data_IF_793679855618
#
_entry.id   IF_793679855618
#
_cell.length_a   1.000
_cell.length_b   1.000
_cell.length_c   1.000
_cell.angle_alpha   90.00
_cell.angle_beta   90.00
_cell.angle_gamma   90.00
#
_symmetry.space_group_name_H-M   'P 1'
#
loop_
_entity.id
_entity.type
_entity.pdbx_description
1 polymer ?
#
# COMPACT_ATOMS: atom_id res chain seq x y z
N UNK A 1 20.76 3.28 40.30
CA UNK A 1 20.84 4.81 39.04
C UNK A 1 19.85 4.01 38.22
N UNK A 2 18.75 4.48 37.97
CA UNK A 2 17.65 4.19 37.36
C UNK A 2 18.10 4.87 35.85
N UNK A 3 18.28 3.88 34.81
CA UNK A 3 18.90 5.03 33.50
C UNK A 3 17.06 5.16 32.92
N UNK A 4 16.54 6.44 33.54
CA UNK A 4 15.64 6.77 32.36
C UNK A 4 15.95 6.92 31.29
N UNK A 5 15.42 5.82 30.06
CA UNK A 5 15.77 5.45 28.84
C UNK A 5 14.13 6.69 28.29
N UNK A 6 14.70 7.65 28.10
CA UNK A 6 13.46 8.56 27.20
C UNK A 6 12.18 8.14 26.19
N UNK A 7 11.36 8.55 26.01
CA UNK A 7 10.56 7.65 24.81
C UNK A 7 11.10 7.98 23.80
N UNK A 8 10.72 6.65 22.90
CA UNK A 8 11.59 6.38 21.72
C UNK A 8 9.79 6.49 20.50
N UNK A 9 10.58 7.45 20.04
CA UNK A 9 9.05 8.16 18.86
C UNK A 9 9.77 7.62 17.83
N UNK A 10 8.78 6.61 16.64
CA UNK A 10 8.71 6.53 14.98
C UNK A 10 7.93 7.60 14.38
N UNK A 11 8.64 7.92 13.54
CA UNK A 11 8.20 8.77 12.45
C UNK A 11 8.16 8.55 10.92
N UNK A 12 7.04 7.94 10.73
CA UNK A 12 6.53 7.44 8.90
C UNK A 12 6.49 8.71 8.12
N UNK A 13 7.54 9.44 7.47
CA UNK A 13 7.33 9.87 6.45
C UNK A 13 6.57 9.69 5.06
N UNK A 14 5.53 10.59 5.03
CA UNK A 14 4.72 10.32 3.84
C UNK A 14 3.80 11.42 2.81
N UNK A 15 4.11 11.98 1.82
CA UNK A 15 3.96 12.70 1.55
C UNK A 15 2.77 12.74 0.55
N UNK A 16 1.80 13.32 -0.14
CA UNK A 16 1.19 13.54 -0.85
C UNK A 16 1.74 13.05 -2.20
N UNK A 17 2.72 14.10 -2.56
CA UNK A 17 3.32 14.28 -4.37
C UNK A 17 3.93 13.54 -4.55
N UNK A 18 3.28 11.86 -4.67
CA UNK A 18 4.80 10.96 -5.43
C UNK A 18 4.82 11.22 -6.81
N UNK A 19 5.71 11.21 -7.15
CA UNK A 19 5.97 11.70 -8.72
C UNK A 19 6.08 9.98 -10.05
N UNK A 20 7.07 9.22 -9.19
CA UNK A 20 6.91 8.44 -9.80
C UNK A 20 5.93 7.30 -9.47
N UNK A 21 4.75 7.40 -8.65
CA UNK A 21 3.92 6.09 -8.85
C UNK A 21 2.87 7.23 -7.75
N UNK A 22 1.85 8.17 -8.55
CA UNK A 22 0.84 8.73 -7.97
C UNK A 22 -0.51 7.89 -6.69
N UNK A 23 0.13 8.81 -5.36
CA UNK A 23 -0.85 8.17 -4.96
C UNK A 23 0.02 6.99 -3.98
N UNK A 24 1.28 6.65 -4.36
CA UNK A 24 2.20 5.64 -3.30
C UNK A 24 2.04 4.83 -1.80
N UNK A 25 1.86 5.98 -1.07
CA UNK A 25 2.01 5.35 0.07
C UNK A 25 0.50 5.07 0.68
N UNK A 26 -0.85 5.16 -0.27
CA UNK A 26 -1.88 4.48 0.07
C UNK A 26 -2.16 3.00 -0.75
N UNK A 27 -1.33 3.58 -2.01
CA UNK A 27 -1.41 2.23 -2.87
C UNK A 27 -1.33 1.04 -2.08
N UNK A 28 -2.18 -0.12 -2.79
CA UNK A 28 -2.29 -1.82 -2.38
C UNK A 28 -1.25 -2.22 -2.85
N UNK A 29 -0.43 -2.89 -1.54
CA UNK A 29 0.62 -3.87 -1.62
C UNK A 29 0.08 -5.13 -1.38
N UNK A 30 -0.39 -6.40 -1.77
CA UNK A 30 -1.48 -7.46 -1.39
C UNK A 30 -2.74 -6.96 -0.55
N UNK A 31 -3.29 -7.08 0.04
CA UNK A 31 -4.13 -6.30 1.06
C UNK A 31 -4.27 -5.19 1.53
N UNK A 32 -3.35 -4.51 1.70
CA UNK A 32 -2.91 -3.46 2.68
C UNK A 32 -2.34 -2.24 1.99
N UNK A 33 -2.78 -0.87 2.29
CA UNK A 33 -1.89 0.10 1.89
C UNK A 33 -0.79 0.02 2.08
N UNK A 34 0.44 0.60 1.49
CA UNK A 34 1.95 0.62 1.56
C UNK A 34 2.76 1.04 2.82
N UNK A 35 1.83 2.28 3.12
CA UNK A 35 1.87 3.16 4.84
C UNK A 35 1.84 1.98 5.85
N UNK A 36 1.03 0.71 5.51
CA UNK A 36 0.60 0.33 6.64
C UNK A 36 1.27 -0.60 6.91
N UNK A 37 2.20 -1.35 5.98
CA UNK A 37 3.21 -2.19 6.50
C UNK A 37 4.29 -1.74 7.65
N UNK A 38 4.90 -0.24 7.18
CA UNK A 38 5.45 0.61 7.85
C UNK A 38 5.11 0.90 9.56
N UNK A 39 3.68 1.04 9.90
CA UNK A 39 2.93 1.26 10.88
C UNK A 39 2.53 0.00 11.02
N UNK A 40 2.49 -1.25 10.82
CA UNK A 40 2.60 -2.55 11.83
C UNK A 40 3.86 -2.75 11.77
N UNK A 41 5.02 -2.63 11.10
CA UNK A 41 6.14 -3.24 12.54
C UNK A 41 6.47 -1.80 13.40
N UNK A 42 6.39 -1.16 13.38
CA UNK A 42 6.65 0.13 14.38
C UNK A 42 5.71 0.28 15.82
N UNK A 43 4.15 -0.72 15.08
CA UNK A 43 2.93 -0.71 16.30
C UNK A 43 3.59 -2.34 17.12
N UNK A 44 4.34 -3.28 16.13
CA UNK A 44 4.80 -4.64 16.97
C UNK A 44 6.14 -4.31 17.32
N UNK A 45 6.72 -3.30 17.47
CA UNK A 45 8.15 -3.14 18.27
C UNK A 45 7.81 -2.94 19.85
N UNK A 46 8.68 -3.94 20.68
CA UNK A 46 9.00 -3.17 22.15
C UNK A 46 9.47 -2.11 22.62
N UNK A 47 10.40 -1.75 21.63
CA UNK A 47 10.95 -0.25 21.84
C UNK A 47 10.77 1.16 21.84
N UNK A 48 9.36 0.75 20.36
CA UNK A 48 8.71 1.87 20.14
C UNK A 48 7.75 2.33 21.61
N UNK A 49 7.50 3.68 21.94
CA UNK A 49 6.43 3.82 22.44
C UNK A 49 5.06 4.77 22.06
N UNK A 50 5.64 5.40 20.65
CA UNK A 50 4.62 6.12 19.98
C UNK A 50 4.96 6.23 18.59
N UNK A 51 3.72 6.19 17.73
CA UNK A 51 3.81 5.88 16.16
C UNK A 51 3.27 7.40 15.59
N UNK A 52 3.98 8.32 14.75
CA UNK A 52 3.38 8.97 14.27
C UNK A 52 3.98 9.28 12.44
N UNK A 53 2.48 9.70 12.08
CA UNK A 53 2.86 9.80 10.48
C UNK A 53 2.88 11.66 10.16
N UNK A 54 3.97 11.89 9.56
CA UNK A 54 4.04 13.26 8.86
C UNK A 54 3.77 12.98 7.30
N UNK A 55 2.49 13.80 7.37
CA UNK A 55 2.11 14.18 5.98
C UNK A 55 1.49 15.12 5.59
N UNK A 56 1.57 15.64 4.21
CA UNK A 56 0.65 17.45 4.15
C UNK A 56 -0.46 16.96 3.40
N UNK A 57 -1.00 15.39 3.35
CA UNK A 57 -2.03 15.12 2.60
C UNK A 57 -3.22 14.19 3.87
N UNK A 58 -4.51 14.89 3.92
CA UNK A 58 -5.42 13.79 4.78
C UNK A 58 -5.87 12.56 4.35
N UNK A 59 -5.64 12.34 2.57
CA UNK A 59 -6.11 10.86 2.97
C UNK A 59 -5.10 9.71 3.67
N UNK A 60 -3.64 10.39 2.99
CA UNK A 60 -2.57 9.38 4.09
C UNK A 60 -2.96 9.28 5.35
N UNK A 61 -3.08 10.20 5.59
CA UNK A 61 -3.83 10.38 7.58
C UNK A 61 -4.29 10.07 8.17
N UNK A 62 -5.27 9.92 7.27
CA UNK A 62 -7.26 8.98 7.93
C UNK A 62 -6.60 7.10 7.52
N UNK A 63 -5.72 6.84 6.67
CA UNK A 63 -5.56 5.86 6.30
C UNK A 63 -4.63 5.38 7.45
N UNK A 64 -3.70 5.82 7.87
CA UNK A 64 -2.53 5.97 8.84
C UNK A 64 -3.11 5.77 10.41
N UNK A 65 -3.82 6.82 10.55
CA UNK A 65 -4.70 6.34 11.52
C UNK A 65 -5.48 5.31 11.93
N UNK A 66 -6.06 4.44 10.74
CA UNK A 66 -6.72 3.77 10.81
C UNK A 66 -6.08 2.26 10.77
N UNK A 67 -4.77 2.46 10.52
CA UNK A 67 -4.01 1.54 10.51
C UNK A 67 -3.57 1.47 12.39
N UNK A 68 -3.54 2.23 13.11
CA UNK A 68 -3.24 2.45 14.50
C UNK A 68 -1.79 3.63 14.63
N UNK A 69 -1.74 4.53 13.74
CA UNK A 69 -0.64 5.12 13.84
C UNK A 69 -1.34 6.89 14.31
N UNK A 70 -0.66 7.70 14.72
CA UNK A 70 -1.19 9.19 14.91
C UNK A 70 -1.02 10.10 14.02
N UNK A 71 -1.53 10.99 13.47
CA UNK A 71 -1.66 12.35 12.67
C UNK A 71 -1.47 13.17 13.29
N UNK A 72 -0.72 13.96 14.26
CA UNK A 72 -1.03 15.10 15.16
C UNK A 72 -1.03 16.21 14.78
N UNK A 73 -0.48 16.89 13.78
CA UNK A 73 -0.52 17.52 12.48
C UNK A 73 -0.41 17.46 11.04
N UNK A 74 -0.83 18.36 10.25
CA UNK A 74 -0.37 18.30 8.83
C UNK A 74 1.11 18.85 8.58
N UNK A 75 1.55 18.28 7.65
CA UNK A 75 3.08 19.25 7.24
C UNK A 75 2.92 20.29 6.52
N UNK A 76 3.66 21.16 6.63
CA UNK A 76 3.22 21.95 5.70
C UNK A 76 3.95 21.92 4.33
N UNK A 77 3.22 22.62 3.70
CA UNK A 77 3.47 22.48 1.96
C UNK A 77 5.46 22.74 1.74
N UNK A 78 5.64 23.37 1.82
CA UNK A 78 7.17 23.40 2.21
C UNK A 78 8.42 22.78 2.57
N UNK A 79 7.69 21.77 3.03
CA UNK A 79 8.32 20.20 3.61
C UNK A 79 7.92 19.35 2.90
N UNK A 80 6.83 19.31 2.17
CA UNK A 80 6.53 18.00 0.93
C UNK A 80 6.75 18.54 -0.05
N UNK A 81 7.29 19.47 -0.52
CA UNK A 81 8.19 19.21 -1.97
C UNK A 81 9.00 18.24 -2.21
N UNK A 82 8.84 17.86 -3.57
CA UNK A 82 10.48 17.26 -3.89
C UNK A 82 11.95 17.38 -4.10
N UNK A 83 11.85 18.76 -3.59
CA UNK A 83 13.49 18.84 -3.49
C UNK A 83 13.50 19.00 -1.86
N UNK A 84 12.70 19.00 -1.09
CA UNK A 84 12.77 19.16 0.74
C UNK A 84 13.63 18.11 1.05
N UNK A 85 14.37 18.33 1.60
CA UNK A 85 15.57 17.12 2.46
C UNK A 85 14.69 17.01 3.83
N UNK A 86 14.69 15.55 4.22
CA UNK A 86 14.10 14.86 5.03
C UNK A 86 14.17 15.45 6.87
N UNK A 87 15.58 16.72 6.57
CA UNK A 87 15.54 17.35 8.36
C UNK A 87 14.65 18.12 8.53
N UNK A 88 14.43 19.16 8.07
CA UNK A 88 13.44 19.94 8.53
C UNK A 88 12.16 19.27 8.54
N UNK A 89 11.61 18.23 8.09
CA UNK A 89 10.22 17.41 8.45
C UNK A 89 10.42 17.20 10.05
N UNK A 90 11.44 16.15 10.36
CA UNK A 90 12.30 15.55 11.77
C UNK A 90 11.96 16.89 12.41
N UNK A 91 13.04 18.15 12.64
CA UNK A 91 12.99 19.25 13.33
C UNK A 91 11.16 19.75 13.88
N UNK A 92 10.46 19.90 12.58
CA UNK A 92 9.30 20.49 12.55
C UNK A 92 8.41 19.50 13.50
N UNK A 93 8.56 17.95 13.06
CA UNK A 93 7.84 17.26 14.06
C UNK A 93 8.20 17.42 15.62
N UNK A 94 9.47 17.38 16.26
CA UNK A 94 9.94 17.18 17.01
C UNK A 94 9.39 18.73 17.79
N UNK A 95 9.75 19.92 17.59
CA UNK A 95 9.54 20.97 17.71
C UNK A 95 8.17 21.53 17.64
N UNK A 96 6.91 21.00 17.12
CA UNK A 96 5.69 20.85 17.20
C UNK A 96 5.21 19.79 18.60
N UNK A 97 5.42 18.76 18.62
CA UNK A 97 5.15 17.74 19.73
C UNK A 97 5.67 18.30 21.30
N UNK A 98 7.16 19.07 20.85
CA UNK A 98 7.10 19.81 22.27
C UNK A 98 6.26 21.14 22.68
N UNK A 99 6.72 22.08 21.64
CA UNK A 99 5.59 22.64 22.03
C UNK A 99 3.79 22.59 22.42
N UNK A 100 2.75 21.80 21.39
CA UNK A 100 2.05 21.48 21.94
C UNK A 100 1.28 20.56 22.66
N UNK A 101 2.33 19.65 23.04
CA UNK A 101 2.28 18.05 24.09
C UNK A 101 2.97 18.50 25.09
N UNK A 102 3.92 18.69 25.53
CA UNK A 102 5.09 18.68 26.18
C UNK A 102 5.89 17.61 25.67
N UNK A 103 5.56 16.29 24.80
CA UNK A 103 6.37 15.42 24.39
C UNK A 103 7.80 15.39 23.99
N UNK A 104 8.56 14.84 24.53
CA UNK A 104 10.31 14.99 24.28
C UNK A 104 10.81 13.89 24.24
N UNK A 105 10.47 12.88 23.07
CA UNK A 105 11.67 11.30 22.41
C UNK A 105 12.87 11.85 22.66
N UNK A 106 13.60 10.63 23.39
CA UNK A 106 15.13 10.37 23.39
C UNK A 106 15.69 10.22 22.05
N UNK A 107 14.82 9.69 21.25
CA UNK A 107 15.51 8.44 20.04
C UNK A 107 14.16 8.72 19.20
N UNK A 108 14.23 9.16 18.13
CA UNK A 108 13.51 9.41 16.67
C UNK A 108 13.95 7.86 15.93
N UNK A 109 12.84 7.02 15.38
CA UNK A 109 13.28 6.31 14.53
C UNK A 109 12.25 6.31 13.03
N UNK A 110 13.16 7.16 12.21
CA UNK A 110 12.83 7.03 11.13
C UNK A 110 12.27 5.07 10.38
N UNK A 111 11.11 5.13 9.76
CA UNK A 111 10.54 3.94 8.81
C UNK A 111 10.07 4.85 7.58
N UNK A 112 10.60 4.53 6.40
CA UNK A 112 10.11 5.00 5.43
C UNK A 112 8.63 3.97 4.57
N UNK A 113 7.92 4.41 4.24
CA UNK A 113 6.60 3.62 3.64
C UNK A 113 7.21 3.02 2.40
N UNK A 114 8.11 3.33 1.37
CA UNK A 114 8.78 2.71 -0.01
C UNK A 114 9.58 1.57 0.56
N UNK A 115 10.17 1.04 1.61
CA UNK A 115 10.56 -0.45 2.13
C UNK A 115 9.94 -1.10 3.28
N UNK A 116 8.48 -1.76 2.22
CA UNK A 116 7.82 -1.80 3.32
C UNK A 116 8.50 -3.46 4.18
N UNK A 117 9.26 -4.65 3.75
CA UNK A 117 9.38 -5.37 4.10
C UNK A 117 10.36 -5.13 5.33
N UNK A 118 9.78 -5.25 6.42
CA UNK A 118 10.92 -5.23 7.78
C UNK A 118 10.81 -6.83 8.16
N UNK A 119 11.98 -7.14 8.23
CA UNK A 119 12.29 -8.11 9.34
C UNK A 119 11.35 -8.02 11.00
N UNK A 120 10.87 -9.22 11.31
CA UNK A 120 10.33 -8.72 12.59
C UNK A 120 11.95 -8.65 13.17
N UNK A 121 11.53 -7.83 14.61
CA UNK A 121 12.42 -7.36 15.48
C UNK A 121 13.41 -6.47 14.97
N UNK A 122 14.01 -6.06 13.76
CA UNK A 122 14.81 -5.25 13.24
C UNK A 122 14.54 -3.48 13.67
N UNK A 123 13.34 -2.45 14.05
CA UNK A 123 13.40 -1.79 15.06
C UNK A 123 13.85 -2.16 16.15
N UNK A 124 13.50 -3.04 17.06
CA UNK A 124 13.96 -2.76 18.38
C UNK A 124 15.31 -3.07 18.68
N UNK A 125 16.01 -3.91 17.29
CA UNK A 125 17.42 -4.09 17.11
C UNK A 125 18.35 -3.14 17.23
N UNK A 126 17.99 -2.22 16.13
CA UNK A 126 18.46 -0.73 15.76
C UNK A 126 18.53 0.41 17.21
N UNK A 127 17.29 0.06 17.84
CA UNK A 127 16.88 1.24 18.97
C UNK A 127 17.99 0.68 20.06
N UNK A 128 17.56 -0.73 20.47
CA UNK A 128 18.54 -1.24 21.35
C UNK A 128 20.37 -1.13 20.97
N UNK A 129 20.73 -1.27 19.86
CA UNK A 129 21.97 -0.82 19.66
C UNK A 129 22.21 0.22 19.59
N UNK A 130 21.60 1.34 19.70
CA UNK A 130 21.84 2.85 20.02
C UNK A 130 21.61 3.38 20.82
N UNK A 131 20.70 2.56 21.84
CA UNK A 131 20.49 2.95 23.31
C UNK A 131 22.25 2.13 24.03
N UNK A 132 22.84 1.21 23.78
CA UNK A 132 23.37 0.57 24.03
C UNK A 132 25.37 1.32 24.12
N UNK A 133 25.09 2.26 23.45
CA UNK A 133 26.23 3.30 22.99
C UNK A 133 26.14 4.24 23.07
N UNK A 134 26.47 5.18 24.21
CA UNK A 134 26.05 6.73 24.59
C UNK A 134 26.37 7.76 23.53
N UNK A 135 27.74 6.65 23.13
CA UNK A 135 27.84 7.67 21.96
C UNK A 135 28.33 7.77 20.46
N UNK A 136 27.06 6.89 20.22
CA UNK A 136 26.52 7.00 18.58
C UNK A 136 25.47 7.69 18.69
N UNK A 137 25.43 8.65 17.49
CA UNK A 137 24.77 9.17 17.38
C UNK A 137 23.18 8.93 16.46
N UNK A 138 23.52 7.95 15.41
CA UNK A 138 22.37 6.86 14.79
C UNK A 138 22.95 5.84 14.73
N UNK A 139 21.96 4.89 14.37
CA UNK A 139 21.89 3.30 13.70
C UNK A 139 20.93 3.67 12.62
N UNK A 140 21.89 2.73 11.86
CA UNK A 140 20.82 2.75 9.99
C UNK A 140 20.78 1.26 9.55
N UNK A 141 20.17 0.82 8.81
CA UNK A 141 19.87 -0.39 8.17
C UNK A 141 20.38 -0.06 7.02
N UNK A 142 21.55 -1.31 6.76
CA UNK A 142 22.63 -1.76 6.01
C UNK A 142 22.23 -2.53 5.24
N UNK A 143 22.83 -2.97 3.47
CA UNK A 143 22.50 -4.05 2.78
C UNK A 143 24.15 -4.22 2.33
N UNK A 144 24.55 -5.66 2.38
CA UNK A 144 25.71 -5.95 1.03
C UNK A 144 25.48 -5.39 -0.11
N UNK A 145 26.32 -4.66 -0.67
CA UNK A 145 26.15 -3.74 -1.90
C UNK A 145 25.95 -4.69 -3.05
N UNK A 146 24.69 -4.81 -3.68
CA UNK A 146 24.84 -5.76 -5.23
C UNK A 146 25.74 -5.40 -6.28
N UNK A 147 26.02 -4.52 -5.85
CA UNK A 147 27.05 -3.52 -7.36
C UNK A 147 27.90 -3.00 -5.85
N UNK A 148 29.22 -3.49 -6.44
CA UNK A 148 30.41 -2.89 -5.72
C UNK A 148 30.51 -1.49 -6.29
N UNK A 149 30.58 -0.43 -5.26
CA UNK A 149 31.07 0.90 -5.74
C UNK A 149 32.47 1.02 -6.26
N UNK A 150 33.51 0.08 -6.01
CA UNK A 150 34.69 0.44 -6.63
C UNK A 150 34.57 -0.32 -8.25
N UNK A 151 33.39 -0.54 -8.81
CA UNK A 151 33.36 -1.30 -10.45
C UNK A 151 32.00 0.33 -10.83
N UNK A 152 32.25 1.14 -10.09
CA UNK A 152 30.69 2.72 -10.91
C UNK A 152 31.77 3.57 -11.26
N UNK A 153 31.32 4.40 -12.28
CA UNK A 153 31.81 5.15 -12.92
C UNK A 153 31.47 6.86 -12.70
N UNK A 154 31.88 7.57 -12.80
CA UNK A 154 31.58 9.33 -13.44
C UNK A 154 31.49 9.50 -14.68
N UNK A 155 30.51 10.30 -15.21
CA UNK A 155 31.21 10.98 -16.64
C UNK A 155 31.67 12.18 -16.49
N UNK A 156 32.70 12.56 -17.36
CA UNK A 156 32.57 14.26 -17.49
C UNK A 156 32.16 14.78 -18.82
N UNK A 157 32.35 16.12 -18.90
CA UNK A 157 31.42 16.95 -19.57
C UNK A 157 32.30 16.29 -21.10
N UNK A 158 33.44 15.71 -20.83
CA UNK A 158 33.69 14.95 -22.62
C UNK A 158 33.48 13.44 -23.34
N UNK A 159 32.52 13.08 -21.97
CA UNK A 159 31.93 11.98 -22.06
C UNK A 159 32.51 10.49 -21.98
N UNK A 160 34.21 10.82 -21.50
CA UNK A 160 35.23 10.39 -20.71
C UNK A 160 34.36 9.67 -18.44
N UNK A 161 34.45 8.34 -18.79
CA UNK A 161 34.69 7.68 -17.41
C UNK A 161 35.76 7.68 -16.68
N UNK A 162 35.53 8.38 -15.33
CA UNK A 162 36.53 8.64 -14.15
C UNK A 162 35.85 7.22 -13.20
N UNK A 163 36.58 6.48 -12.42
CA UNK A 163 36.19 5.95 -11.64
C UNK A 163 35.63 6.61 -10.39
N UNK A 164 34.61 6.23 -9.87
CA UNK A 164 33.61 6.53 -8.71
C UNK A 164 34.60 6.65 -7.57
N UNK A 165 35.52 5.89 -7.24
CA UNK A 165 36.29 5.72 -5.85
C UNK A 165 37.70 5.56 -6.39
N UNK A 166 38.62 6.66 -5.73
CA UNK A 166 40.01 6.30 -6.24
C UNK A 166 40.50 5.08 -4.84
N UNK A 167 41.28 4.28 -5.03
CA UNK A 167 41.41 3.53 -4.07
C UNK A 167 43.18 3.08 -4.56
N UNK A 168 43.88 2.27 -3.47
CA UNK A 168 45.35 2.19 -3.75
C UNK A 168 45.51 1.00 -4.74
N UNK A 169 44.53 0.17 -5.25
CA UNK A 169 44.31 -0.77 -6.24
C UNK A 169 44.52 -0.34 -7.98
N UNK A 170 45.36 -0.79 -8.54
CA UNK A 170 45.76 0.26 -9.59
C UNK A 170 44.46 0.14 -10.85
N UNK A 171 43.34 -0.87 -10.75
CA UNK A 171 42.42 -1.04 -11.72
C UNK A 171 41.54 -1.47 -11.16
N UNK A 172 40.90 -1.27 -10.01
CA UNK A 172 39.45 -2.03 -9.15
C UNK A 172 38.08 -2.45 -9.80
N UNK A 173 38.02 -1.47 -10.88
CA UNK A 173 37.25 -2.24 -11.79
C UNK A 173 36.72 -3.18 -12.86
N UNK A 174 38.34 -3.37 -12.85
CA UNK A 174 39.13 -5.06 -13.57
C UNK A 174 39.32 -6.06 -12.57
N UNK A 175 39.11 -5.80 -11.04
CA UNK A 175 39.34 -6.96 -10.36
C UNK A 175 37.89 -8.34 -9.99
N UNK A 176 38.57 -9.60 -9.26
CA UNK A 176 37.50 -10.04 -9.16
C UNK A 176 36.86 -9.17 -8.28
N UNK A 177 35.61 -9.36 -7.78
CA UNK A 177 34.81 -8.83 -6.36
C UNK A 177 35.09 -9.74 -4.92
N UNK A 178 35.81 -10.44 -5.30
CA UNK A 178 36.26 -11.29 -3.86
C UNK A 178 37.35 -10.24 -3.38
N UNK A 179 38.10 -10.27 -4.04
CA UNK A 179 39.23 -9.02 -3.64
C UNK A 179 39.08 -7.82 -3.45
N UNK A 180 37.89 -6.99 -3.74
CA UNK A 180 37.66 -6.09 -2.95
C UNK A 180 36.82 -5.86 -1.89
N UNK A 181 37.16 -4.71 -1.20
CA UNK A 181 36.35 -4.51 0.16
C UNK A 181 35.03 -4.55 -0.10
N UNK A 182 34.92 -5.32 1.39
CA UNK A 182 33.20 -5.42 1.08
C UNK A 182 32.57 -3.42 1.37
N UNK A 183 31.48 -3.26 0.37
CA UNK A 183 31.13 -2.60 0.60
C UNK A 183 29.38 -2.67 0.84
N UNK A 184 29.30 -1.91 1.68
CA UNK A 184 27.38 -1.63 1.76
C UNK A 184 26.75 -0.77 1.53
N UNK A 185 25.18 -0.58 1.16
CA UNK A 185 24.32 0.70 0.83
C UNK A 185 23.21 0.60 1.87
N UNK A 186 23.06 1.82 2.27
CA UNK A 186 21.80 1.93 2.83
C UNK A 186 20.64 1.65 2.32
N UNK A 187 19.61 1.64 3.24
CA UNK A 187 18.30 0.63 3.08
C UNK A 187 17.23 1.52 3.53
N UNK A 188 16.32 1.92 3.14
CA UNK A 188 15.33 2.83 3.63
C UNK A 188 14.38 1.98 4.94
N UNK A 189 15.19 0.76 5.35
CA UNK A 189 14.37 -0.18 6.70
C UNK A 189 14.08 0.43 7.81
N UNK A 190 15.48 1.27 8.27
CA UNK A 190 15.22 1.50 9.71
C UNK A 190 16.34 2.47 9.73
N UNK A 191 16.24 4.22 10.16
CA UNK A 191 16.94 4.84 11.17
C UNK A 191 16.64 5.63 12.61
N UNK A 192 17.30 4.86 13.45
CA UNK A 192 17.34 5.25 14.81
C UNK A 192 18.47 6.28 15.18
N UNK A 193 17.72 7.85 15.73
CA UNK A 193 18.58 9.08 15.57
C UNK A 193 18.29 9.10 16.73
N UNK A 194 19.31 10.10 17.98
CA UNK A 194 18.95 11.20 18.67
C UNK A 194 18.48 11.81 18.15
N UNK A 195 17.10 12.67 19.53
CA UNK A 195 16.73 13.53 19.20
C UNK A 195 17.72 14.93 18.65
N UNK A 196 19.05 14.79 20.01
CA UNK A 196 20.30 15.63 19.98
C UNK A 196 20.74 15.95 18.72
N UNK A 197 20.92 14.54 18.05
CA UNK A 197 21.72 14.43 17.10
C UNK A 197 20.65 15.43 15.53
N UNK A 198 19.43 15.80 15.56
CA UNK A 198 18.35 16.09 14.96
C UNK A 198 18.34 17.83 15.12
N UNK A 199 17.93 18.02 16.71
CA UNK A 199 17.87 19.40 17.05
C UNK A 199 19.23 19.97 16.99
N UNK A 200 20.27 18.98 17.82
CA UNK A 200 21.27 20.31 18.12
C UNK A 200 22.61 20.16 17.03
N UNK A 201 22.63 19.45 16.29
CA UNK A 201 23.76 18.55 15.64
C UNK A 201 23.47 19.04 14.25
N UNK A 202 21.71 19.05 14.10
CA UNK A 202 20.84 19.65 12.30
C UNK A 202 21.79 18.52 11.77
N UNK A 203 21.61 17.33 12.10
CA UNK A 203 21.80 16.28 11.03
C UNK A 203 20.72 14.94 11.27
N UNK A 204 20.74 13.98 10.39
CA UNK A 204 19.74 13.15 10.39
C UNK A 204 20.94 11.88 10.37
N UNK A 205 21.79 11.99 11.10
CA UNK A 205 22.90 10.83 10.89
C UNK A 205 24.29 11.07 11.74
N UNK A 206 24.38 12.44 12.11
CA UNK A 206 25.73 12.75 12.86
C UNK A 206 27.22 11.89 12.37
N UNK A 207 28.03 11.71 13.17
CA UNK A 207 29.39 11.69 13.16
C UNK A 207 29.35 10.26 13.52
N UNK A 208 29.19 9.69 14.16
CA UNK A 208 29.00 8.45 15.17
C UNK A 208 27.82 7.42 14.64
N UNK A 209 28.20 6.91 13.66
CA UNK A 209 26.82 5.64 12.73
C UNK A 209 27.24 4.07 13.25
N UNK A 210 26.18 4.03 13.82
CA UNK A 210 26.51 2.20 13.80
C UNK A 210 25.40 1.58 12.63
N UNK A 211 25.79 0.26 12.62
CA UNK A 211 24.89 -0.28 11.61
C UNK A 211 24.00 -1.40 12.35
N UNK A 212 22.86 -1.96 11.71
CA UNK A 212 22.01 -2.66 11.69
C UNK A 212 22.09 -4.02 10.03
N UNK A 213 22.25 -4.99 9.95
CA UNK A 213 22.10 -5.69 8.69
C UNK A 213 21.16 -5.91 8.34
N UNK A 214 20.18 -5.79 7.39
CA UNK A 214 19.30 -6.19 6.41
C UNK A 214 19.57 -7.07 5.66
N UNK A 215 19.41 -8.26 5.50
CA UNK A 215 19.39 -9.47 4.20
C UNK A 215 18.55 -9.00 3.03
N UNK A 216 19.66 -9.21 1.94
CA UNK A 216 18.74 -8.90 0.85
C UNK A 216 17.45 -9.29 0.38
N UNK A 217 17.12 -10.70 0.92
CA UNK A 217 15.70 -10.96 0.35
C UNK A 217 14.82 -10.01 0.47
N UNK A 218 15.00 -8.99 2.02
CA UNK A 218 14.27 -8.42 2.59
C UNK A 218 13.87 -6.35 1.47
N UNK A 219 14.69 -6.45 0.54
CA UNK A 219 15.39 -5.37 0.28
C UNK A 219 14.84 -4.91 -1.30
N UNK A 220 13.59 -4.11 -0.56
CA UNK A 220 13.38 -3.33 -1.87
C UNK A 220 12.46 -2.40 -1.63
N UNK A 221 13.05 -1.50 -2.81
CA UNK A 221 12.28 0.45 -2.72
C UNK A 221 11.47 0.57 -3.96
N UNK A 222 10.44 0.93 -3.45
CA UNK A 222 9.03 1.19 -3.96
C UNK A 222 9.20 2.93 -4.57
N UNK A 223 9.36 2.76 -6.13
CA UNK A 223 9.67 4.08 -6.25
C UNK A 223 8.62 3.97 -8.04
N UNK A 224 8.28 3.24 -8.26
CA UNK A 224 8.04 2.75 -9.85
C UNK A 224 6.79 1.69 -9.50
N UNK A 225 6.17 1.81 -10.32
CA UNK A 225 5.17 0.11 -10.94
C UNK A 225 5.93 -0.89 -10.86
N UNK A 226 6.93 -0.93 -11.57
CA UNK A 226 7.75 -2.13 -11.37
C UNK A 226 8.11 -2.43 -10.34
N UNK A 227 8.26 -1.76 -9.46
CA UNK A 227 9.16 -2.02 -8.07
C UNK A 227 7.98 -2.44 -7.13
N UNK A 228 6.65 -1.88 -7.49
CA UNK A 228 5.24 -2.49 -6.28
C UNK A 228 4.83 -3.99 -7.25
N UNK A 229 5.27 -4.70 -8.15
CA UNK A 229 4.89 -5.71 -8.89
C UNK A 229 5.87 -6.45 -8.50
N UNK A 230 6.93 -6.54 -8.24
CA UNK A 230 8.24 -7.06 -7.60
C UNK A 230 7.50 -7.56 -6.26
N UNK A 231 7.53 -6.24 -5.61
CA UNK A 231 7.07 -6.36 -4.25
C UNK A 231 6.02 -7.68 -3.96
N UNK A 232 4.97 -7.41 -4.71
CA UNK A 232 3.69 -7.72 -4.69
C UNK A 232 4.19 -9.27 -4.66
N UNK A 233 4.75 -9.55 -5.83
CA UNK A 233 5.60 -11.12 -6.05
C UNK A 233 6.66 -11.67 -4.93
N UNK A 234 7.44 -10.65 -4.53
CA UNK A 234 8.21 -11.40 -3.21
C UNK A 234 6.82 -11.30 -1.79
N UNK A 235 5.32 -11.05 -2.22
CA UNK A 235 4.72 -10.71 -0.54
C UNK A 235 4.31 -12.29 -1.25
N UNK A 236 3.89 -12.76 -2.41
CA UNK A 236 3.14 -13.99 -2.66
C UNK A 236 4.14 -15.22 -2.23
N UNK A 237 5.05 -15.28 -1.78
CA UNK A 237 5.85 -15.95 -1.86
C UNK A 237 6.02 -16.91 -0.23
N UNK A 238 5.08 -15.63 0.68
CA UNK A 238 4.95 -16.55 1.73
C UNK A 238 6.28 -16.68 2.67
N UNK A 239 7.30 -16.33 1.77
CA UNK A 239 8.14 -16.51 2.67
C UNK A 239 9.19 -15.56 3.95
N UNK A 240 8.58 -14.34 3.76
CA UNK A 240 9.39 -13.41 4.31
C UNK A 240 8.91 -13.38 5.85
N UNK A 241 9.09 -13.47 7.18
CA UNK A 241 9.01 -12.96 8.35
C UNK A 241 8.61 -11.74 8.57
N UNK A 242 7.46 -11.15 8.38
CA UNK A 242 6.97 -9.69 8.29
C UNK A 242 5.89 -9.58 9.50
N UNK A 243 6.18 -8.32 10.18
CA UNK A 243 4.82 -8.24 10.86
C UNK A 243 4.08 -7.58 10.21
N UNK A 244 2.62 -8.13 9.59
CA UNK A 244 1.50 -7.94 8.85
C UNK A 244 0.69 -6.98 9.21
N UNK A 245 0.10 -5.87 8.27
CA UNK A 245 -0.26 -5.09 8.73
C UNK A 245 -1.93 -5.56 9.41
N UNK A 246 -2.24 -5.24 10.29
CA UNK A 246 -3.78 -4.89 10.87
C UNK A 246 -4.76 -4.13 10.90
N UNK A 247 -6.04 -3.63 11.27
CA UNK A 247 -6.45 -2.62 11.49
C UNK A 247 -6.40 -2.57 12.81
N UNK A 248 -6.01 -1.31 13.25
CA UNK A 248 -5.92 -1.22 14.78
C UNK A 248 -7.36 -1.33 15.49
N UNK A 249 -7.87 -2.33 16.60
CA UNK A 249 -8.63 -2.40 17.22
C UNK A 249 -10.23 -2.33 16.56
N UNK A 250 -11.41 -3.27 16.14
CA UNK A 250 -12.48 -2.77 15.95
C UNK A 250 -12.64 -1.76 15.05
N UNK A 251 -12.06 -0.74 15.04
CA UNK A 251 -12.11 0.06 13.99
C UNK A 251 -11.89 -0.21 12.22
N UNK A 252 -12.45 -1.24 12.24
CA UNK A 252 -12.34 -0.99 10.29
C UNK A 252 -12.24 0.20 9.89
N UNK A 253 -10.48 0.63 8.99
CA UNK A 253 -11.59 1.97 8.70
C UNK A 253 -12.62 1.24 8.13
N UNK A 254 -14.02 2.26 8.30
CA UNK A 254 -14.97 2.48 8.01
C UNK A 254 -14.98 2.41 6.03
N UNK A 255 -14.45 1.14 5.16
CA UNK A 255 -15.10 1.30 4.41
C UNK A 255 -16.61 0.53 4.61
N UNK A 256 -17.69 1.58 4.97
CA UNK A 256 -18.77 1.40 5.28
C UNK A 256 -19.54 0.89 4.36
N UNK A 257 -18.98 -0.76 3.96
CA UNK A 257 -20.29 -1.44 3.47
C UNK A 257 -21.45 -1.29 4.07
N UNK A 258 -22.89 -0.46 3.26
CA UNK A 258 -23.84 -0.13 3.90
C UNK A 258 -24.42 -1.22 5.36
N UNK A 259 -25.06 -1.01 6.01
CA UNK A 259 -25.81 -1.64 6.76
C UNK A 259 -26.85 -1.32 7.17
N UNK A 260 -27.86 -2.50 6.63
CA UNK A 260 -28.02 -3.23 5.80
C UNK A 260 -27.83 -3.31 4.38
N UNK A 261 -27.14 -4.25 3.54
CA UNK A 261 -27.11 -4.59 2.25
C UNK A 261 -28.05 -5.71 1.79
N UNK A 262 -28.64 -4.46 0.56
CA UNK A 262 -30.00 -5.36 0.54
C UNK A 262 -29.92 -5.75 -1.15
N UNK A 263 -29.25 -5.40 -2.02
CA UNK A 263 -29.00 -5.70 -3.10
C UNK A 263 -27.19 -5.66 -3.56
N UNK A 264 -27.01 -6.50 -4.24
CA UNK A 264 -25.19 -6.67 -5.12
C UNK A 264 -25.77 -6.35 -6.37
N UNK A 265 -25.27 -5.04 -7.19
CA UNK A 265 -25.51 -5.65 -8.48
C UNK A 265 -23.89 -5.33 -9.26
N UNK A 266 -23.63 -6.08 -9.93
CA UNK A 266 -22.20 -6.71 -10.98
C UNK A 266 -22.28 -6.28 -12.26
N UNK A 267 -21.31 -5.38 -12.73
CA UNK A 267 -21.33 -6.01 -14.23
C UNK A 267 -20.86 -7.34 -14.40
N UNK A 268 -21.03 -7.08 -16.33
CA UNK A 268 -20.54 -8.85 -16.23
C UNK A 268 -18.89 -9.19 -17.16
N UNK A 269 -18.29 -7.97 -17.92
CA UNK A 269 -17.36 -7.65 -18.95
C UNK A 269 -15.97 -6.73 -17.84
N UNK A 270 -15.17 -7.99 -17.76
CA UNK A 270 -14.17 -7.24 -16.86
C UNK A 270 -14.39 -7.03 -15.10
N UNK A 271 -15.54 -7.75 -15.25
CA UNK A 271 -15.75 -8.27 -13.27
C UNK A 271 -16.02 -9.14 -13.17
N UNK A 272 -17.14 -10.60 -14.28
CA UNK A 272 -17.15 -11.94 -13.91
C UNK A 272 -16.61 -12.33 -14.62
N UNK A 273 -15.98 -11.64 -15.70
CA UNK A 273 -15.29 -12.63 -17.10
C UNK A 273 -13.61 -11.31 -16.67
N UNK A 274 -12.80 -12.00 -17.44
CA UNK A 274 -11.37 -11.73 -17.14
C UNK A 274 -10.87 -10.25 -18.40
N UNK A 275 -12.17 -9.91 -19.02
CA UNK A 275 -12.39 -8.51 -20.21
C UNK A 275 -11.56 -9.17 -21.19
N UNK A 276 -11.66 -10.05 -21.89
CA UNK A 276 -11.29 -11.15 -23.06
C UNK A 276 -12.10 -12.10 -23.80
N UNK A 277 -12.22 -11.76 -25.14
CA UNK A 277 -13.26 -12.13 -25.86
C UNK A 277 -12.44 -13.04 -26.63
N UNK A 278 -12.61 -14.47 -27.00
CA UNK A 278 -12.23 -14.68 -28.13
C UNK A 278 -13.38 -14.93 -28.97
N UNK A 279 -13.13 -15.05 -30.36
CA UNK A 279 -13.51 -14.56 -31.37
C UNK A 279 -13.72 -15.96 -32.52
N UNK A 280 -14.26 -16.68 -33.26
CA UNK A 280 -13.61 -18.07 -33.86
C UNK A 280 -14.00 -17.15 -35.12
N UNK A 281 -13.57 -17.83 -36.23
CA UNK A 281 -13.55 -17.56 -37.47
C UNK A 281 -15.16 -17.10 -38.20
N UNK A 282 -16.10 -17.67 -37.66
CA UNK A 282 -17.41 -17.67 -37.94
C UNK A 282 -18.09 -16.25 -37.22
N UNK A 283 -17.50 -15.44 -36.34
CA UNK A 283 -17.69 -13.95 -35.73
C UNK A 283 -18.28 -14.97 -34.45
N UNK A 284 -18.36 -16.49 -33.52
CA UNK A 284 -19.01 -16.44 -32.57
C UNK A 284 -17.88 -16.20 -30.99
N UNK A 285 -18.16 -15.24 -30.14
CA UNK A 285 -17.40 -14.81 -29.17
C UNK A 285 -17.34 -16.08 -27.97
N UNK A 286 -16.51 -15.86 -27.04
CA UNK A 286 -16.22 -16.91 -25.80
C UNK A 286 -15.71 -16.26 -25.19
N UNK A 287 -16.06 -15.97 -23.41
CA UNK A 287 -15.47 -15.39 -22.64
C UNK A 287 -15.20 -16.35 -21.62
N UNK A 288 -13.77 -16.27 -21.14
CA UNK A 288 -13.70 -17.03 -19.54
C UNK A 288 -14.21 -16.09 -18.03
N UNK A 289 -14.86 -17.34 -17.68
CA UNK A 289 -15.29 -16.53 -16.11
C UNK A 289 -15.24 -17.53 -15.22
N UNK A 290 -14.73 -17.58 -13.85
CA UNK A 290 -14.24 -18.01 -12.44
C UNK A 290 -15.03 -18.98 -11.62
N UNK A 291 -15.01 -20.23 -11.94
CA UNK A 291 -15.57 -21.38 -10.88
C UNK A 291 -15.70 -20.50 -9.32
N UNK A 292 -14.84 -19.68 -9.17
CA UNK A 292 -14.86 -18.99 -7.19
C UNK A 292 -15.67 -18.51 -7.38
N UNK A 293 -15.32 -17.29 -8.53
CA UNK A 293 -16.44 -16.34 -8.55
C UNK A 293 -18.37 -16.88 -8.41
N UNK A 294 -18.42 -17.69 -9.11
CA UNK A 294 -19.85 -18.60 -9.18
C UNK A 294 -20.06 -19.02 -7.95
N UNK A 295 -19.17 -19.95 -7.21
CA UNK A 295 -19.47 -20.57 -6.12
C UNK A 295 -19.71 -19.38 -5.04
N UNK A 296 -18.84 -18.27 -5.05
CA UNK A 296 -19.18 -16.38 -3.83
C UNK A 296 -20.88 -16.25 -4.04
N UNK A 297 -21.02 -16.00 -5.35
CA UNK A 297 -22.29 -15.50 -5.79
C UNK A 297 -23.10 -16.46 -4.80
N UNK A 298 -23.17 -18.27 -5.07
CA UNK A 298 -23.94 -19.31 -4.99
C UNK A 298 -24.31 -19.19 -3.21
N UNK A 299 -22.99 -18.89 -2.71
CA UNK A 299 -22.82 -18.69 -0.72
C UNK A 299 -23.63 -17.41 -0.51
N UNK A 300 -23.68 -16.38 -1.13
CA UNK A 300 -23.98 -15.27 -1.10
C UNK A 300 -25.81 -14.78 -1.10
N UNK A 301 -26.07 -15.77 -2.21
CA UNK A 301 -27.55 -15.77 -2.22
C UNK A 301 -28.12 -17.00 -1.38
N UNK A 302 -27.43 -17.96 -1.18
CA UNK A 302 -28.07 -18.69 0.13
C UNK A 302 -27.98 -17.77 1.77
N UNK A 303 -27.39 -17.05 1.39
CA UNK A 303 -27.47 -16.43 2.95
C UNK A 303 -28.47 -15.31 3.13
N UNK A 304 -29.42 -14.91 1.50
CA UNK A 304 -30.16 -14.21 1.51
C UNK A 304 -30.07 -12.84 0.60
N UNK A 305 -29.23 -12.52 0.46
CA UNK A 305 -28.72 -11.61 -0.34
C UNK A 305 -29.41 -11.68 -2.16
N UNK A 306 -30.15 -10.17 -2.33
CA UNK A 306 -30.21 -10.64 -3.61
C UNK A 306 -29.17 -10.05 -4.63
N UNK A 307 -29.17 -10.67 -6.01
CA UNK A 307 -27.91 -10.46 -6.71
C UNK A 307 -28.29 -10.02 -7.61
N UNK A 308 -28.05 -9.09 -9.11
CA UNK A 308 -28.19 -8.86 -10.28
C UNK A 308 -26.98 -8.64 -11.37
N UNK A 309 -27.27 -8.39 -12.24
CA UNK A 309 -26.03 -7.67 -13.34
C UNK A 309 -26.65 -7.16 -14.13
N UNK A 310 -26.08 -6.33 -14.36
CA UNK A 310 -26.55 -5.24 -15.57
C UNK A 310 -24.93 -4.99 -16.88
N UNK A 311 -25.47 -5.56 -17.52
CA UNK A 311 -24.47 -5.65 -18.77
C UNK A 311 -24.70 -4.86 -19.87
N UNK A 312 -23.60 -4.09 -20.64
CA UNK A 312 -23.89 -3.44 -21.79
C UNK A 312 -23.29 -4.20 -23.20
N UNK A 313 -23.28 -5.47 -22.94
CA UNK A 313 -22.77 -6.67 -23.80
C UNK A 313 -24.51 -7.37 -24.06
N UNK A 314 -24.28 -7.65 -25.59
CA UNK A 314 -25.67 -7.90 -26.50
C UNK A 314 -25.52 -9.06 -26.26
N UNK A 315 -24.07 -10.62 -26.39
CA UNK A 315 -23.65 -11.56 -26.63
C UNK A 315 -24.42 -12.23 -25.87
N UNK A 316 -25.52 -13.40 -26.08
CA UNK A 316 -25.64 -14.36 -25.13
C UNK A 316 -25.55 -15.10 -24.13
N UNK A 317 -23.84 -15.16 -23.75
CA UNK A 317 -22.82 -15.76 -23.45
C UNK A 317 -23.47 -14.63 -21.80
N UNK A 318 -24.06 -14.07 -21.98
CA UNK A 318 -24.10 -13.23 -20.34
C UNK A 318 -25.44 -13.80 -19.46
N UNK A 319 -26.50 -14.06 -20.45
CA UNK A 319 -27.74 -14.60 -19.99
C UNK A 319 -27.67 -16.22 -19.65
N UNK A 320 -26.50 -17.01 -20.21
CA UNK A 320 -26.15 -18.00 -20.26
C UNK A 320 -25.53 -17.98 -18.97
N UNK A 321 -24.91 -17.81 -18.54
CA UNK A 321 -24.02 -17.55 -17.23
C UNK A 321 -25.07 -17.13 -16.01
N UNK A 322 -25.76 -16.27 -16.03
CA UNK A 322 -26.32 -15.37 -15.43
C UNK A 322 -27.61 -16.84 -15.05
N UNK A 323 -28.26 -17.24 -15.92
CA UNK A 323 -29.23 -18.65 -15.95
C UNK A 323 -28.32 -19.48 -15.21
N UNK A 324 -27.07 -20.14 -15.08
CA UNK A 324 -26.29 -21.03 -14.88
C UNK A 324 -26.53 -20.61 -13.22
N UNK A 325 -26.37 -19.21 -12.88
CA UNK A 325 -25.77 -18.94 -11.66
C UNK A 325 -27.06 -18.83 -11.04
N UNK A 326 -28.13 -18.58 -11.56
CA UNK A 326 -29.72 -18.54 -11.06
C UNK A 326 -29.92 -17.11 -10.64
N UNK A 327 -29.07 -15.97 -11.23
CA UNK A 327 -28.66 -14.13 -11.18
C UNK A 327 -29.86 -14.21 -11.96
N UNK A 328 -30.67 -13.13 -11.58
CA UNK A 328 -31.85 -12.63 -12.76
C UNK A 328 -30.58 -10.95 -13.16
N UNK A 329 -30.91 -10.91 -15.03
CA UNK A 329 -29.81 -10.47 -15.13
C UNK A 329 -30.44 -9.53 -16.70
N UNK A 330 -29.59 -8.29 -16.86
CA UNK A 330 -30.28 -7.54 -17.92
C UNK A 330 -28.85 -7.10 -18.52
N UNK A 331 -28.49 -7.70 -19.81
CA UNK A 331 -27.53 -6.96 -20.83
C UNK A 331 -28.51 -6.45 -21.89
N UNK A 332 -27.35 -5.79 -23.00
CA UNK A 332 -27.67 -5.11 -23.78
C UNK A 332 -28.28 -3.43 -23.38
N UNK A 333 -27.56 -3.01 -22.14
CA UNK A 333 -28.25 -2.01 -21.50
C UNK A 333 -27.40 -0.47 -21.96
N UNK A 334 -27.26 0.16 -22.40
CA UNK A 334 -27.02 1.57 -22.97
C UNK A 334 -27.00 2.35 -21.45
N UNK A 335 -27.88 2.46 -21.34
CA UNK A 335 -28.14 3.36 -20.22
C UNK A 335 -28.06 2.43 -18.73
N UNK A 336 -27.12 2.20 -17.91
CA UNK A 336 -26.92 1.48 -16.85
C UNK A 336 -27.69 2.12 -15.60
N UNK A 337 -27.63 3.23 -15.66
CA UNK A 337 -28.08 4.25 -14.23
C UNK A 337 -29.68 4.49 -14.21
N UNK A 338 -29.97 4.49 -15.32
CA UNK A 338 -31.68 4.93 -15.76
C UNK A 338 -32.07 3.61 -15.64
N UNK A 339 -31.59 2.23 -15.08
CA UNK A 339 -32.19 0.52 -15.41
C UNK A 339 -31.77 0.73 -13.79
N UNK A 340 -30.80 0.96 -13.51
CA UNK A 340 -30.42 0.57 -11.75
C UNK A 340 -31.37 1.50 -11.28
N UNK A 341 -31.56 3.16 -10.98
CA UNK A 341 -32.77 3.57 -10.24
C UNK A 341 -34.11 3.34 -10.47
N UNK A 342 -34.51 2.39 -11.51
CA UNK A 342 -36.09 1.68 -11.86
C UNK A 342 -35.62 0.23 -10.95
N UNK A 343 -34.37 -0.37 -11.41
CA UNK A 343 -34.37 -1.36 -10.39
C UNK A 343 -34.66 -1.37 -8.84
N UNK A 344 -34.06 -0.23 -8.50
CA UNK A 344 -33.66 0.05 -7.36
C UNK A 344 -35.43 -0.25 -6.38
N UNK A 345 -36.27 1.23 -7.37
CA UNK A 345 -37.29 1.91 -7.17
C UNK A 345 -38.54 0.23 -6.86
N UNK A 346 -38.48 -0.18 -7.67
CA UNK A 346 -39.35 -1.54 -7.90
C UNK A 346 -39.04 -2.34 -6.85
N UNK A 347 -37.97 -2.49 -6.45
CA UNK A 347 -37.45 -3.64 -4.98
C UNK A 347 -37.91 -2.66 -3.71
N UNK A 348 -37.96 -1.56 -3.58
CA UNK A 348 -38.26 -0.82 -2.68
C UNK A 348 -36.93 -0.81 -1.80
N UNK A 349 -35.62 -0.86 -2.60
CA UNK A 349 -34.34 -0.77 -1.79
C UNK A 349 -33.68 0.47 -1.87
N UNK A 350 -33.31 0.88 -0.68
CA UNK A 350 -32.67 2.80 -1.06
C UNK A 350 -31.23 2.52 -1.88
N UNK A 351 -30.68 3.46 -2.24
CA UNK A 351 -29.37 3.09 -3.19
C UNK A 351 -28.47 3.32 -1.96
N UNK A 352 -28.33 3.49 -0.99
CA UNK A 352 -27.39 3.50 0.48
C UNK A 352 -27.33 2.03 0.53
N UNK A 353 -28.48 1.11 0.31
CA UNK A 353 -28.55 -0.29 0.10
C UNK A 353 -27.80 -1.14 -0.40
N UNK A 354 -27.60 -0.48 -1.55
CA UNK A 354 -27.03 -1.23 -2.37
C UNK A 354 -25.68 -0.76 -2.81
N UNK A 355 -24.91 -1.87 -2.96
CA UNK A 355 -24.04 -2.32 -3.83
C UNK A 355 -23.40 -2.37 -5.24
N UNK A 356 -22.50 -1.86 -5.84
CA UNK A 356 -22.04 -1.92 -7.28
C UNK A 356 -20.56 -2.27 -7.30
N UNK A 357 -20.61 -3.11 -8.04
CA UNK A 357 -18.94 -3.58 -8.92
C UNK A 357 -18.95 -3.83 -10.00
N UNK A 358 -18.46 -2.87 -10.51
CA UNK A 358 -17.71 -2.49 -11.60
C UNK A 358 -16.20 -2.12 -12.39
N UNK A 359 -15.96 -2.42 -13.15
CA UNK A 359 -14.35 -2.26 -13.90
C UNK A 359 -13.97 -1.02 -14.99
N UNK A 360 -15.08 -0.28 -15.80
CA UNK A 360 -14.72 0.43 -16.62
C UNK A 360 -15.68 1.67 -16.32
N UNK A 361 -15.87 2.86 -17.60
CA UNK A 361 -16.39 4.01 -17.49
C UNK A 361 -17.64 4.12 -17.03
N UNK A 362 -18.14 2.94 -17.89
CA UNK A 362 -19.56 2.73 -18.22
C UNK A 362 -20.64 2.49 -16.93
N UNK A 363 -19.54 2.39 -15.87
CA UNK A 363 -20.04 1.91 -14.44
C UNK A 363 -20.20 2.86 -13.32
N UNK A 364 -19.50 3.58 -13.88
CA UNK A 364 -18.93 4.98 -13.38
C UNK A 364 -20.19 5.56 -12.63
N UNK A 365 -21.60 6.13 -13.25
CA UNK A 365 -22.87 6.60 -13.06
C UNK A 365 -22.95 5.72 -12.31
N UNK A 366 -23.19 4.25 -12.33
CA UNK A 366 -24.11 3.18 -11.22
C UNK A 366 -23.13 3.53 -9.74
N UNK A 367 -21.43 3.33 -9.63
CA UNK A 367 -21.03 3.71 -8.62
C UNK A 367 -20.95 4.62 -7.93
N UNK A 368 -21.40 5.76 -8.18
CA UNK A 368 -21.35 6.91 -7.78
C UNK A 368 -22.93 7.20 -7.05
N UNK A 369 -24.02 6.34 -7.70
CA UNK A 369 -25.29 6.20 -7.06
C UNK A 369 -25.31 5.55 -5.90
N UNK A 370 -25.14 4.25 -5.75
CA UNK A 370 -25.03 3.76 -4.79
C UNK A 370 -24.12 3.67 -3.57
N UNK A 371 -24.60 2.98 -2.33
CA UNK A 371 -23.81 3.29 -0.77
C UNK A 371 -22.82 3.04 -1.00
N UNK A 372 -22.40 1.80 -1.80
CA UNK A 372 -20.81 1.28 -1.89
C UNK A 372 -20.71 1.08 -3.07
N UNK A 373 -19.55 1.05 -3.68
CA UNK A 373 -18.80 0.17 -4.81
C UNK A 373 -17.35 -0.42 -4.79
N UNK A 374 -17.56 -1.31 -5.71
CA UNK A 374 -16.25 -1.90 -5.01
C UNK A 374 -15.50 -1.97 -6.98
N UNK A 375 -14.08 -2.61 -7.11
CA UNK A 375 -13.80 -2.23 -8.52
C UNK A 375 -12.55 -3.68 -8.65
N UNK A 376 -12.68 -4.40 -9.07
CA UNK A 376 -11.34 -5.05 -9.79
C UNK A 376 -10.14 -5.20 -9.88
N UNK A 377 -9.56 -5.14 -9.55
CA UNK A 377 -7.75 -5.05 -9.26
C UNK A 377 -7.37 -4.10 -10.69
N UNK A 378 -7.82 -4.74 -11.98
CA UNK A 378 -7.14 -4.15 -12.99
C UNK A 378 -8.86 -3.54 -13.73
N UNK A 379 -9.28 -2.80 -12.53
CA UNK A 379 -10.26 -1.62 -13.24
C UNK A 379 -9.47 -0.48 -13.93
N UNK A 380 -10.44 0.04 -14.66
CA UNK A 380 -9.73 1.37 -15.44
C UNK A 380 -9.14 2.47 -14.58
N UNK A 381 -8.54 3.04 -14.54
CA UNK A 381 -7.39 4.20 -13.60
C UNK A 381 -9.15 5.34 -13.41
N UNK A 382 -9.62 5.44 -14.04
CA UNK A 382 -11.31 6.65 -13.53
C UNK A 382 -12.00 5.96 -12.54
N UNK A 383 -12.54 4.16 -12.54
CA UNK A 383 -12.97 3.74 -11.64
C UNK A 383 -12.10 3.56 -10.43
N UNK A 384 -10.93 2.91 -10.39
CA UNK A 384 -9.70 3.12 -9.17
C UNK A 384 -10.16 4.67 -8.36
N UNK A 385 -10.04 5.34 -9.10
CA UNK A 385 -10.30 6.98 -8.09
C UNK A 385 -11.56 7.34 -7.43
N UNK A 386 -12.20 6.27 -7.78
CA UNK A 386 -14.04 6.91 -7.33
C UNK A 386 -14.40 5.78 -7.26
N UNK A 387 -14.14 4.24 -6.93
CA UNK A 387 -14.45 3.18 -6.14
C UNK A 387 -14.42 3.19 -4.61
N UNK A 388 -15.42 2.43 -3.83
CA UNK A 388 -14.60 2.83 -2.19
C UNK A 388 -13.66 1.77 -1.97
N UNK A 389 -13.79 0.44 -2.56
CA UNK A 389 -12.77 -0.40 -2.57
C UNK A 389 -12.37 -0.96 -3.70
N UNK A 390 -10.90 -0.71 -3.55
CA UNK A 390 -10.45 -1.88 -5.18
C UNK A 390 -10.58 -3.28 -4.41
N UNK A 391 -10.32 -4.47 -4.64
CA UNK A 391 -10.52 -5.80 -4.63
C UNK A 391 -8.84 -6.02 -4.75
N UNK A 392 -8.44 -7.09 -4.53
CA UNK A 392 -7.45 -7.65 -4.83
C UNK A 392 -6.87 -8.72 -5.86
N UNK A 393 -8.09 -9.28 -6.18
CA UNK A 393 -7.98 -9.59 -7.52
C UNK A 393 -8.32 -9.38 -8.80
N UNK A 394 -8.26 -9.30 -9.54
CA UNK A 394 -8.90 -8.87 -11.16
C UNK A 394 -9.93 -9.59 -11.79
N UNK A 395 -10.60 -9.23 -12.61
CA UNK A 395 -11.93 -9.51 -12.73
C UNK A 395 -12.17 -10.65 -13.73
N UNK A 396 -12.79 -11.83 -13.34
CA UNK A 396 -12.93 -13.06 -13.59
C UNK A 396 -12.10 -14.15 -12.87
N UNK A 397 -11.10 -13.70 -12.15
CA UNK A 397 -10.20 -14.19 -11.27
C UNK A 397 -10.34 -14.50 -9.95
N UNK A 398 -11.15 -14.14 -9.20
CA UNK A 398 -11.87 -13.97 -8.01
C UNK A 398 -12.22 -13.03 -7.03
N UNK A 399 -12.65 -11.77 -8.05
CA UNK A 399 -12.52 -10.09 -7.58
C UNK A 399 -14.26 -10.27 -7.13
N UNK A 400 -15.07 -11.25 -7.97
CA UNK A 400 -16.27 -11.26 -7.25
C UNK A 400 -16.44 -11.95 -6.26
N UNK A 401 -15.83 -13.09 -6.16
CA UNK A 401 -15.76 -14.11 -4.66
C UNK A 401 -15.17 -13.04 -3.63
N UNK A 402 -14.13 -12.52 -3.73
CA UNK A 402 -13.83 -11.56 -2.44
C UNK A 402 -15.20 -10.97 -1.99
N UNK A 403 -15.75 -9.84 -3.10
CA UNK A 403 -16.96 -9.28 -2.55
C UNK A 403 -17.67 -9.64 -2.19
N UNK A 404 -18.25 -11.51 -2.40
CA UNK A 404 -19.04 -12.01 -1.49
C UNK A 404 -18.60 -12.38 -0.07
N UNK A 405 -16.98 -12.89 -0.09
CA UNK A 405 -16.69 -12.71 1.43
C UNK A 405 -16.73 -11.71 2.02
N UNK A 406 -16.71 -10.34 1.62
CA UNK A 406 -16.61 -9.49 2.64
C UNK A 406 -18.46 -9.34 2.79
N UNK A 407 -18.97 -9.34 1.95
CA UNK A 407 -20.30 -9.10 2.15
C UNK A 407 -20.64 -10.22 3.58
N UNK A 408 -21.10 -11.71 2.98
CA UNK A 408 -21.18 -12.83 3.85
C UNK A 408 -20.24 -12.14 5.71
N UNK A 409 -19.57 -11.91 5.42
CA UNK A 409 -18.64 -11.39 6.80
C UNK A 409 -19.48 -10.59 7.63
N UNK A 410 -19.95 -9.24 6.62
CA UNK A 410 -20.63 -8.45 7.30
C UNK A 410 -22.05 -8.44 7.74
N UNK A 411 -22.58 -10.03 6.77
CA UNK A 411 -24.37 -10.52 7.24
C UNK A 411 -24.23 -11.35 8.61
N UNK A 412 -22.61 -11.93 8.86
CA UNK A 412 -22.44 -12.52 10.03
C UNK A 412 -22.32 -11.70 11.64
N UNK A 413 -22.13 -10.28 11.04
CA UNK A 413 -21.80 -9.72 12.90
C UNK A 413 -23.09 -8.48 13.17
#
# INVERSE_FOLDING_TARGET
MVNSKGPVLAIIPARGGSKGLPGKNIRLLGRHPLIAYSVASCLASHTIDRVIVSTDNQKIADVACAYGAEAPFMRPADLATDMAPDLPLFAHALEWLQREEGYEPSIVVQVRPTTPFRPHGLLDQAVQLLQSDARADSVRAITPASQTPYKMWTCDDQEYLRPLLQTEHAEPYNMPRQLLPQAFWQTGHVDAIRRETILDKKSLTGERIKSVLVDSSFVVDIDRLEDLQYAEYMLSKDNLDLDLPALSGSKTVPVSVPDPVRLTVLDFDGTLTDDRVWVDQDGRESVVCSRRDGQGLELLAAAGMEIIVISKEKNPVVARRCEKLKIACWQGVDDKLTLLKKLLAERKVDAQEAVYVGNDIGDLACMRHVGFSFAPADCHPSVRDEANLILNYPGGRGAVREVCEILLAKMKS
#
